data_IF_222511734892
#
_entry.id   IF_222511734892
#
_cell.length_a   1.000
_cell.length_b   1.000
_cell.length_c   1.000
_cell.angle_alpha   90.00
_cell.angle_beta   90.00
_cell.angle_gamma   90.00
#
_symmetry.space_group_name_H-M   'P 1'
#
loop_
_entity.id
_entity.type
_entity.pdbx_description
1 polymer ?
#
# COMPACT_ATOMS: atom_id res chain seq x y z
N UNK A 1 -10.61 18.85 6.24
CA UNK A 1 -9.74 19.22 5.86
C UNK A 1 -9.09 19.40 4.26
N UNK A 2 -9.70 20.24 3.39
CA UNK A 2 -9.32 20.25 2.18
C UNK A 2 -7.71 20.16 1.90
N UNK A 3 -7.46 19.80 0.81
CA UNK A 3 -6.03 19.34 0.71
C UNK A 3 -5.79 21.14 0.43
N UNK A 4 -4.63 21.39 1.45
CA UNK A 4 -4.67 22.80 1.46
C UNK A 4 -3.76 23.31 0.24
N UNK A 5 -4.38 24.04 -0.97
CA UNK A 5 -3.34 24.56 -1.64
C UNK A 5 -2.50 25.20 -0.81
N UNK A 6 -1.21 25.31 -1.57
CA UNK A 6 -0.29 26.02 -1.10
C UNK A 6 0.00 27.18 -1.77
N UNK A 7 0.81 28.23 -1.84
CA UNK A 7 1.42 29.30 -2.88
C UNK A 7 2.94 28.24 -3.59
N UNK A 8 3.37 28.09 -2.64
CA UNK A 8 4.50 27.55 -2.88
C UNK A 8 5.15 25.83 -2.33
N UNK A 9 5.62 25.29 -2.88
CA UNK A 9 5.89 23.79 -2.50
C UNK A 9 6.43 23.73 -1.33
N UNK A 10 6.62 22.53 -0.97
CA UNK A 10 7.31 22.39 0.05
C UNK A 10 9.20 22.27 0.16
N UNK A 11 9.50 23.13 1.32
CA UNK A 11 11.19 23.94 0.79
C UNK A 11 11.68 22.24 1.00
N UNK A 12 11.75 21.37 1.22
CA UNK A 12 12.16 20.10 1.47
C UNK A 12 12.16 19.33 -0.15
N UNK A 13 11.18 20.00 -0.80
CA UNK A 13 10.94 19.08 -1.62
C UNK A 13 11.98 19.34 -2.84
N UNK A 14 12.38 20.35 -2.97
CA UNK A 14 13.46 21.68 -4.19
C UNK A 14 15.37 22.02 -3.41
N UNK A 15 15.26 22.12 -1.96
CA UNK A 15 16.24 22.18 -1.80
C UNK A 15 17.50 20.91 -2.13
N UNK A 16 16.88 19.58 -1.96
CA UNK A 16 17.77 18.74 -2.39
C UNK A 16 17.15 16.96 -2.96
N UNK A 17 18.03 16.49 -3.56
CA UNK A 17 17.66 15.56 -4.03
C UNK A 17 17.10 14.23 -3.38
N UNK A 18 15.46 14.28 -3.96
CA UNK A 18 14.55 13.11 -2.46
C UNK A 18 15.41 11.61 -2.88
N UNK A 19 14.79 10.96 -1.75
CA UNK A 19 15.51 9.95 -1.54
C UNK A 19 14.37 8.90 -2.50
N UNK A 20 14.91 7.50 -2.55
CA UNK A 20 13.54 6.64 -3.13
C UNK A 20 13.57 6.02 -2.37
N UNK A 21 11.99 5.94 -1.77
CA UNK A 21 11.38 5.24 -0.87
C UNK A 21 10.86 3.98 -0.90
N UNK A 22 10.29 3.50 -2.54
CA UNK A 22 9.57 2.02 -3.20
C UNK A 22 9.19 2.66 -4.33
N UNK A 23 8.93 0.97 -4.65
CA UNK A 23 7.99 1.25 -5.87
C UNK A 23 7.02 0.38 -6.16
N UNK A 24 5.73 0.20 -6.78
CA UNK A 24 5.07 -0.81 -6.71
C UNK A 24 4.72 -1.01 -8.33
N UNK A 25 3.86 -1.63 -9.02
CA UNK A 25 3.74 -1.89 -10.20
C UNK A 25 3.81 -0.39 -11.06
N UNK A 26 2.64 0.38 -10.52
CA UNK A 26 1.82 1.54 -11.35
C UNK A 26 3.06 2.85 -11.26
N UNK A 27 3.74 2.72 -9.85
CA UNK A 27 4.47 4.06 -9.43
C UNK A 27 5.59 3.79 -8.52
N UNK A 28 6.28 4.77 -8.91
CA UNK A 28 7.86 4.81 -7.73
C UNK A 28 7.47 6.06 -6.74
N UNK A 29 7.84 5.87 -6.06
CA UNK A 29 7.67 6.72 -4.44
C UNK A 29 9.18 7.30 -4.29
N UNK A 30 8.89 8.72 -3.79
CA UNK A 30 10.48 9.50 -3.45
C UNK A 30 9.89 10.12 -2.62
N UNK A 31 10.85 9.97 -1.49
CA UNK A 31 10.83 10.92 -0.28
C UNK A 31 11.60 12.05 0.15
N UNK A 32 11.42 13.23 0.67
CA UNK A 32 11.91 13.85 1.54
C UNK A 32 12.34 13.56 3.16
N UNK A 33 12.37 14.74 4.25
CA UNK A 33 12.07 14.02 5.49
C UNK A 33 10.45 14.14 5.66
N UNK A 34 9.84 14.87 4.99
CA UNK A 34 8.64 15.18 5.68
C UNK A 34 7.39 14.65 4.68
N UNK A 35 7.55 14.76 3.47
CA UNK A 35 6.83 14.42 2.49
C UNK A 35 7.28 13.35 1.70
N UNK A 36 6.07 13.06 0.66
CA UNK A 36 6.44 12.14 -0.15
C UNK A 36 5.67 12.54 -1.50
N UNK A 37 6.31 12.25 -2.66
CA UNK A 37 6.00 12.42 -3.75
C UNK A 37 5.94 11.04 -4.75
N UNK A 38 4.84 11.19 -5.59
CA UNK A 38 4.49 9.83 -6.69
C UNK A 38 4.91 10.24 -7.40
N UNK A 39 5.73 9.49 -8.17
CA UNK A 39 5.78 9.60 -10.01
C UNK A 39 4.97 8.28 -10.66
N UNK A 40 3.78 8.60 -11.26
CA UNK A 40 3.42 7.25 -11.88
C UNK A 40 3.69 6.74 -13.23
N UNK A 41 4.03 5.41 -13.01
CA UNK A 41 4.49 4.99 -14.75
C UNK A 41 3.67 4.97 -15.98
N UNK A 42 4.22 5.15 -16.51
CA UNK A 42 3.37 5.11 -17.82
C UNK A 42 2.92 3.43 -18.32
N UNK A 43 1.90 3.35 -19.46
CA UNK A 43 1.26 1.98 -19.12
C UNK A 43 2.27 1.20 -19.95
N UNK A 44 3.72 1.83 -20.91
CA UNK A 44 4.40 0.72 -21.33
C UNK A 44 5.32 0.70 -20.69
N UNK A 45 5.65 0.97 -19.13
CA UNK A 45 6.35 0.72 -17.92
C UNK A 45 5.78 -0.74 -17.54
N UNK A 46 4.47 -0.28 -17.09
CA UNK A 46 4.40 -1.09 -16.73
C UNK A 46 3.98 -2.74 -17.13
N UNK A 47 3.83 -2.31 -18.43
CA UNK A 47 3.87 -3.82 -19.77
C UNK A 47 5.21 -4.16 -19.18
N UNK A 48 6.00 -3.65 -19.24
CA UNK A 48 7.34 -3.70 -19.66
C UNK A 48 7.68 -4.64 -18.61
N UNK A 49 7.95 -3.59 -17.25
CA UNK A 49 7.99 -4.66 -15.89
C UNK A 49 7.27 -5.82 -16.12
N UNK A 50 5.81 -6.43 -16.15
CA UNK A 50 5.21 -7.40 -16.52
C UNK A 50 5.98 -8.42 -17.16
N UNK A 51 6.05 -8.49 -18.02
CA UNK A 51 6.54 -9.33 -19.18
C UNK A 51 7.75 -9.67 -18.89
N UNK A 52 8.45 -8.41 -18.80
CA UNK A 52 10.39 -8.94 -18.05
C UNK A 52 10.27 -9.94 -17.07
N UNK A 53 9.36 -9.71 -15.59
CA UNK A 53 9.40 -10.85 -14.84
C UNK A 53 8.83 -11.90 -15.00
N UNK A 54 7.85 -11.84 -15.68
CA UNK A 54 7.14 -13.26 -16.66
C UNK A 54 8.42 -14.09 -17.27
N UNK A 55 9.12 -13.09 -18.16
CA UNK A 55 10.91 -13.73 -18.44
C UNK A 55 11.61 -14.56 -17.70
N UNK A 56 11.48 -13.44 -16.50
CA UNK A 56 12.66 -14.34 -15.59
C UNK A 56 11.40 -15.43 -14.67
N UNK A 57 10.68 -15.53 -14.47
CA UNK A 57 9.89 -16.11 -14.04
C UNK A 57 10.12 -17.90 -14.66
N UNK A 58 9.72 -17.44 -15.89
CA UNK A 58 10.01 -18.62 -17.06
C UNK A 58 11.27 -19.23 -17.24
N UNK A 59 12.26 -18.43 -17.04
CA UNK A 59 13.84 -18.38 -17.42
C UNK A 59 14.30 -19.34 -15.77
N UNK A 60 13.41 -19.43 -15.08
CA UNK A 60 14.15 -19.88 -13.11
C UNK A 60 14.14 -21.43 -13.65
N UNK A 61 12.50 -21.89 -14.73
CA UNK A 61 13.07 -23.48 -14.94
C UNK A 61 14.04 -24.10 -15.54
N UNK A 62 14.74 -22.80 -16.19
CA UNK A 62 15.83 -23.53 -17.40
C UNK A 62 17.06 -23.18 -16.33
N UNK A 63 17.30 -22.66 -15.46
CA UNK A 63 18.85 -22.34 -14.71
C UNK A 63 18.90 -23.27 -13.52
N UNK A 64 19.71 -24.26 -13.86
CA UNK A 64 19.84 -25.15 -12.88
C UNK A 64 21.15 -24.50 -11.55
N UNK A 65 20.66 -24.66 -10.65
CA UNK A 65 21.38 -24.56 -8.76
C UNK A 65 20.74 -24.14 -8.05
N UNK A 66 19.55 -23.33 -8.09
CA UNK A 66 18.62 -22.48 -7.28
C UNK A 66 19.70 -21.24 -7.45
N UNK A 67 20.37 -20.69 -8.07
CA UNK A 67 20.56 -19.84 -8.84
C UNK A 67 19.54 -18.96 -8.87
N UNK A 68 18.58 -18.92 -9.21
CA UNK A 68 17.38 -18.20 -10.15
C UNK A 68 16.33 -17.86 -8.61
N UNK A 69 16.57 -18.48 -7.50
CA UNK A 69 16.06 -18.33 -6.24
C UNK A 69 17.30 -18.02 -5.44
N UNK A 70 17.96 -17.54 -5.53
CA UNK A 70 19.30 -16.42 -4.69
C UNK A 70 19.25 -15.16 -5.64
N UNK A 71 18.54 -14.69 -6.79
CA UNK A 71 18.81 -13.71 -7.72
C UNK A 71 17.42 -13.46 -7.56
N UNK A 72 16.23 -14.07 -7.05
CA UNK A 72 14.70 -13.52 -6.46
C UNK A 72 14.90 -13.45 -5.14
N UNK A 73 15.51 -13.56 -4.05
CA UNK A 73 15.38 -13.78 -3.04
C UNK A 73 15.64 -11.76 -2.59
N UNK A 74 16.32 -11.16 -3.18
CA UNK A 74 16.77 -9.51 -3.20
C UNK A 74 15.67 -8.20 -3.72
N UNK A 75 14.45 -8.20 -3.89
CA UNK A 75 13.82 -7.31 -4.71
C UNK A 75 14.27 -5.96 -5.18
N UNK A 76 15.44 -5.06 -4.03
CA UNK A 76 16.20 -4.52 -4.24
C UNK A 76 16.89 -4.16 -5.95
N UNK A 77 17.52 -5.12 -5.35
CA UNK A 77 18.92 -5.28 -6.76
C UNK A 77 18.22 -5.71 -8.04
N UNK A 78 17.19 -6.55 -8.17
CA UNK A 78 16.22 -7.17 -9.27
C UNK A 78 15.79 -5.94 -10.11
N UNK A 79 15.41 -4.84 -9.46
CA UNK A 79 14.71 -3.80 -9.99
C UNK A 79 15.54 -3.13 -10.84
N UNK A 80 17.21 -2.62 -10.20
CA UNK A 80 17.70 -1.91 -11.10
C UNK A 80 18.64 -2.58 -12.62
N UNK A 81 18.32 -4.26 -12.29
CA UNK A 81 18.86 -4.76 -13.16
C UNK A 81 17.63 -5.00 -14.52
N UNK A 82 16.37 -4.99 -13.90
CA UNK A 82 15.11 -5.26 -14.53
C UNK A 82 14.75 -3.46 -15.59
N UNK A 83 15.22 -2.61 -14.57
CA UNK A 83 15.51 -1.20 -15.27
C UNK A 83 16.15 -1.06 -16.33
N UNK A 84 17.59 -1.79 -16.66
CA UNK A 84 18.81 -1.58 -17.44
C UNK A 84 18.03 -2.82 -18.82
N UNK A 85 17.58 -3.87 -17.98
CA UNK A 85 17.43 -4.84 -19.00
C UNK A 85 15.98 -4.03 -20.15
N UNK A 86 15.42 -3.12 -18.90
CA UNK A 86 13.67 -2.36 -19.78
C UNK A 86 14.22 -1.47 -20.88
N UNK A 87 15.06 -1.08 -20.76
CA UNK A 87 15.64 0.16 -21.29
C UNK A 87 16.56 -0.30 -22.40
N UNK A 88 16.87 -1.69 -22.57
CA UNK A 88 17.41 -2.35 -23.10
C UNK A 88 16.43 -3.04 -24.61
N UNK A 89 15.34 -3.78 -23.82
CA UNK A 89 14.72 -4.36 -24.32
C UNK A 89 13.26 -3.45 -25.29
N UNK A 90 12.99 -1.96 -25.17
CA UNK A 90 12.31 -1.27 -25.64
C UNK A 90 13.05 -0.58 -26.37
N UNK A 91 14.17 -0.85 -26.77
CA UNK A 91 14.92 -0.51 -28.27
C UNK A 91 14.79 -1.77 -28.96
N UNK A 92 14.42 -2.87 -28.82
CA UNK A 92 14.47 -4.37 -29.85
C UNK A 92 13.44 -4.82 -30.14
N UNK A 93 12.38 -4.71 -29.29
CA UNK A 93 11.10 -5.66 -29.43
C UNK A 93 10.15 -4.64 -30.31
N UNK A 94 9.47 -4.91 -31.01
CA UNK A 94 8.59 -4.19 -31.91
C UNK A 94 7.08 -4.41 -30.82
N UNK A 95 6.32 -3.32 -30.81
CA UNK A 95 4.82 -2.73 -30.47
C UNK A 95 3.99 -3.73 -30.05
N UNK A 96 3.92 -4.37 -31.36
CA UNK A 96 2.90 -5.44 -31.16
C UNK A 96 3.02 -7.18 -30.70
N UNK A 97 4.05 -7.34 -30.23
CA UNK A 97 4.46 -8.27 -29.26
C UNK A 97 3.85 -8.75 -27.97
N UNK A 98 4.25 -7.15 -27.65
CA UNK A 98 3.96 -6.69 -26.24
C UNK A 98 2.48 -6.44 -25.93
N UNK A 99 1.83 -5.91 -26.78
CA UNK A 99 0.10 -5.89 -26.74
C UNK A 99 -0.39 -7.32 -26.47
N UNK A 100 -0.49 -8.71 -26.14
CA UNK A 100 -1.16 -9.76 -26.05
C UNK A 100 -2.40 -9.41 -25.06
N UNK A 101 -3.62 -9.51 -25.48
CA UNK A 101 -4.92 -9.60 -24.93
C UNK A 101 -5.22 -9.84 -23.45
N UNK A 102 -4.54 -10.40 -22.94
CA UNK A 102 -4.17 -11.20 -21.54
C UNK A 102 -3.52 -10.27 -20.77
N UNK A 103 -3.04 -9.58 -21.24
CA UNK A 103 -1.87 -8.48 -20.28
C UNK A 103 -2.65 -7.46 -19.72
N UNK A 104 -3.03 -6.97 -21.12
CA UNK A 104 -4.04 -5.42 -20.89
C UNK A 104 -5.49 -5.79 -20.48
N UNK A 105 -5.95 -6.74 -20.13
CA UNK A 105 -6.91 -7.20 -19.55
C UNK A 105 -6.79 -7.44 -17.79
N UNK A 106 -5.84 -7.64 -17.87
CA UNK A 106 -5.40 -8.08 -16.20
C UNK A 106 -4.95 -7.09 -15.80
N UNK A 107 -4.49 -5.82 -16.53
CA UNK A 107 -4.21 -4.73 -15.91
C UNK A 107 -5.54 -3.62 -16.10
N UNK A 108 -6.41 -3.54 -16.80
CA UNK A 108 -8.16 -2.82 -17.38
C UNK A 108 -8.21 -3.31 -15.87
N UNK A 109 -8.32 -4.53 -15.14
CA UNK A 109 -9.30 -5.13 -14.02
C UNK A 109 -7.88 -4.61 -12.31
N UNK A 110 -6.86 -4.74 -12.69
CA UNK A 110 -6.18 -4.02 -11.53
C UNK A 110 -6.38 -2.51 -11.28
N UNK A 111 -6.47 -1.64 -12.26
CA UNK A 111 -6.53 -0.24 -12.57
C UNK A 111 -7.82 0.22 -12.15
N UNK A 112 -8.78 -0.61 -13.14
CA UNK A 112 -10.59 -0.37 -12.20
C UNK A 112 -10.85 -0.64 -11.24
N UNK A 113 -10.10 -1.55 -10.67
CA UNK A 113 -10.60 -1.81 -8.97
C UNK A 113 -9.81 -0.29 -7.68
N UNK A 114 -8.31 -0.28 -8.20
CA UNK A 114 -7.59 0.74 -7.79
C UNK A 114 -7.74 1.91 -7.75
N UNK A 115 -8.59 2.44 -8.74
CA UNK A 115 -9.40 4.12 -9.03
C UNK A 115 -10.00 3.99 -8.58
N UNK A 116 -11.06 2.73 -8.45
CA UNK A 116 -12.34 2.76 -7.44
C UNK A 116 -11.94 2.90 -5.74
N UNK A 117 -11.42 2.21 -5.33
CA UNK A 117 -10.90 2.55 -4.15
C UNK A 117 -10.09 3.66 -3.68
N UNK A 118 -9.16 4.33 -4.17
CA UNK A 118 -8.49 5.48 -4.62
C UNK A 118 -9.79 6.82 -4.75
N UNK A 119 -11.00 6.61 -5.61
CA UNK A 119 -11.97 7.44 -5.75
C UNK A 119 -12.63 7.90 -3.85
N UNK A 120 -12.99 6.46 -3.63
CA UNK A 120 -13.55 6.14 -2.58
C UNK A 120 -13.05 7.03 -1.50
N UNK A 121 -11.58 6.66 -1.33
CA UNK A 121 -11.17 7.41 -0.43
C UNK A 121 -10.61 9.07 -0.19
N UNK A 122 -10.62 9.61 -1.66
CA UNK A 122 -10.78 10.94 -1.96
C UNK A 122 -12.34 11.31 -1.78
N UNK A 123 -13.50 11.01 -1.61
CA UNK A 123 -14.57 11.36 -1.31
C UNK A 123 -15.02 11.15 -0.12
N UNK A 124 -14.44 9.64 0.97
CA UNK A 124 -14.76 9.71 2.05
C UNK A 124 -13.91 10.03 3.27
N UNK A 125 -12.96 10.08 2.67
CA UNK A 125 -11.92 10.29 3.95
C UNK A 125 -10.75 11.02 3.61
N UNK A 126 -11.34 11.43 2.56
CA UNK A 126 -10.18 13.14 2.55
C UNK A 126 -10.30 14.27 3.27
N UNK A 127 -9.10 14.85 4.05
CA UNK A 127 -9.50 15.26 5.05
C UNK A 127 -9.64 15.27 6.51
N UNK A 128 -9.63 13.78 6.46
CA UNK A 128 -9.60 13.34 7.66
C UNK A 128 -8.33 12.69 8.21
N UNK A 129 -8.39 12.15 10.04
CA UNK A 129 -7.03 11.35 10.15
C UNK A 129 -6.44 9.96 9.84
N UNK A 130 -7.62 9.32 9.26
CA UNK A 130 -7.50 8.42 8.27
C UNK A 130 -6.40 8.16 7.25
N UNK A 131 -6.68 9.39 6.74
CA UNK A 131 -5.46 9.31 5.59
C UNK A 131 -4.32 10.17 6.00
N UNK A 132 -2.89 9.89 5.21
CA UNK A 132 -2.11 11.00 5.23
C UNK A 132 -2.76 12.26 4.62
N UNK A 133 -2.02 13.39 5.25
CA UNK A 133 -1.70 14.89 5.03
C UNK A 133 -1.41 14.89 3.52
N UNK A 134 -2.32 15.77 2.47
CA UNK A 134 -2.07 16.00 1.11
C UNK A 134 -1.89 17.36 1.14
N UNK A 135 -1.05 17.40 0.52
CA UNK A 135 -0.28 19.37 -0.09
C UNK A 135 -0.35 19.58 -1.26
N UNK A 136 -1.34 20.71 -2.00
CA UNK A 136 -1.14 20.82 -3.69
C UNK A 136 -0.46 22.03 -3.53
N UNK A 137 0.50 22.33 -4.59
CA UNK A 137 0.93 23.40 -5.39
C UNK A 137 1.27 23.72 -6.37
N UNK A 138 1.58 24.87 -6.88
CA UNK A 138 1.77 24.90 -8.33
C UNK A 138 3.18 24.07 -8.73
N UNK A 139 2.94 23.65 -10.28
CA UNK A 139 4.24 22.14 -10.71
C UNK A 139 5.64 23.25 -10.67
N UNK A 140 6.05 22.41 -9.64
CA UNK A 140 7.69 22.46 -9.40
C UNK A 140 8.50 21.43 -9.83
N UNK A 141 9.75 21.73 -10.70
CA UNK A 141 10.83 20.86 -10.71
C UNK A 141 11.61 20.20 -9.77
N UNK A 142 11.67 18.55 -9.13
CA UNK A 142 12.58 18.42 -7.63
C UNK A 142 13.36 17.30 -8.74
N UNK A 143 14.38 17.48 -8.21
CA UNK A 143 15.72 16.44 -8.24
C UNK A 143 15.07 15.03 -7.63
N UNK A 144 14.95 13.94 -8.07
CA UNK A 144 14.82 12.52 -7.58
C UNK A 144 15.72 12.05 -7.80
N UNK A 145 16.56 10.72 -7.07
CA UNK A 145 17.47 9.66 -7.19
C UNK A 145 17.10 8.93 -8.08
N UNK A 146 18.34 8.49 -8.69
CA UNK A 146 18.46 6.95 -10.05
C UNK A 146 17.41 8.08 -10.85
N UNK A 147 17.30 8.83 -11.17
CA UNK A 147 16.81 9.66 -12.31
C UNK A 147 17.06 10.68 -13.02
N UNK A 148 17.78 10.61 -14.33
CA UNK A 148 18.70 11.53 -15.24
C UNK A 148 18.32 12.98 -15.38
N UNK A 149 16.56 13.10 -15.25
CA UNK A 149 16.15 14.57 -15.23
C UNK A 149 15.57 15.23 -14.13
N UNK A 150 15.24 15.62 -14.05
CA UNK A 150 13.57 16.77 -13.16
C UNK A 150 11.82 15.98 -12.95
N UNK A 151 11.79 15.77 -11.88
CA UNK A 151 10.60 15.01 -12.17
C UNK A 151 9.53 16.58 -11.24
N UNK A 152 8.48 16.24 -12.89
CA UNK A 152 7.54 18.02 -11.88
C UNK A 152 6.31 17.19 -11.25
N UNK A 153 6.53 17.98 -9.97
CA UNK A 153 5.25 17.37 -9.23
C UNK A 153 4.70 18.74 -8.51
N UNK A 154 3.27 18.82 -8.22
CA UNK A 154 2.17 19.32 -7.90
C UNK A 154 1.16 18.98 -6.65
N UNK A 155 1.85 17.92 -6.21
CA UNK A 155 1.19 17.30 -5.23
C UNK A 155 2.14 16.47 -4.63
N UNK A 156 2.27 16.55 -2.88
CA UNK A 156 2.73 15.58 -1.54
C UNK A 156 2.15 15.44 -1.02
N UNK A 157 2.25 14.02 -0.32
CA UNK A 157 1.33 13.26 0.61
C UNK A 157 2.45 13.08 1.75
N UNK A 158 2.04 13.59 2.74
CA UNK A 158 2.45 13.27 4.37
C UNK A 158 3.45 11.63 4.43
N UNK A 159 5.22 12.45 4.96
CA UNK A 159 5.05 10.97 4.76
C UNK A 159 5.00 10.11 6.13
N UNK A 160 4.87 9.02 6.32
CA UNK A 160 5.01 7.99 7.75
C UNK A 160 6.11 7.39 7.86
N UNK A 161 6.08 7.35 9.27
CA UNK A 161 7.59 6.99 9.99
C UNK A 161 7.60 5.30 9.65
N UNK A 162 6.70 4.53 9.36
CA UNK A 162 6.53 2.66 9.06
C UNK A 162 5.01 2.85 8.62
N UNK A 163 5.23 1.62 8.66
CA UNK A 163 4.29 0.49 8.37
C UNK A 163 3.76 0.56 9.73
N UNK A 164 2.34 0.02 10.02
CA UNK A 164 1.70 -0.55 11.31
C UNK A 164 2.04 -1.61 11.75
N UNK A 165 2.78 -2.75 10.57
CA UNK A 165 3.43 -3.79 11.63
C UNK A 165 4.53 -3.50 11.63
N UNK A 166 5.59 -2.68 11.05
CA UNK A 166 6.77 -2.41 11.41
C UNK A 166 6.68 -1.59 13.06
N UNK A 167 5.84 -0.85 13.45
CA UNK A 167 5.58 -0.37 14.49
C UNK A 167 4.89 -0.89 15.90
N UNK A 168 4.22 -1.80 15.79
CA UNK A 168 4.01 -3.16 16.35
C UNK A 168 5.15 -4.18 16.31
N UNK A 169 6.02 -4.52 15.46
CA UNK A 169 7.31 -5.59 15.41
C UNK A 169 8.31 -4.82 16.48
N UNK A 170 8.20 -3.58 16.19
CA UNK A 170 9.14 -2.72 17.04
C UNK A 170 8.91 -2.36 18.66
N UNK A 171 7.98 -2.43 19.03
CA UNK A 171 7.24 -2.09 20.19
C UNK A 171 7.12 -3.87 20.83
N UNK A 172 7.16 -4.35 20.28
CA UNK A 172 7.11 -5.99 20.71
C UNK A 172 8.33 -6.55 20.88
N UNK A 173 9.57 -6.05 19.53
CA UNK A 173 10.72 -6.38 20.63
C UNK A 173 11.38 -5.77 21.62
N UNK A 174 11.12 -4.64 22.00
CA UNK A 174 11.22 -4.19 23.42
C UNK A 174 10.68 -4.40 24.31
N UNK A 175 9.64 -5.62 24.23
CA UNK A 175 8.86 -5.96 24.98
C UNK A 175 7.28 -5.24 25.60
N UNK A 176 7.40 -3.87 24.68
CA UNK A 176 6.29 -3.06 25.14
C UNK A 176 4.86 -3.56 24.53
N UNK A 177 4.75 -5.17 25.09
CA UNK A 177 3.39 -5.23 24.75
C UNK A 177 1.82 -4.84 25.07
N UNK A 178 2.23 -3.45 26.21
CA UNK A 178 0.80 -2.73 26.77
C UNK A 178 0.90 -1.81 25.39
N UNK A 179 1.58 -1.38 25.15
CA UNK A 179 1.34 -0.56 23.76
C UNK A 179 0.90 -1.37 22.19
N UNK A 180 1.92 -2.65 22.40
CA UNK A 180 0.70 -3.16 20.85
C UNK A 180 -0.78 -3.37 21.38
N UNK A 181 -1.21 -3.51 22.37
CA UNK A 181 -2.17 -4.19 22.75
C UNK A 181 -3.06 -2.68 22.90
N UNK A 182 -2.80 -1.24 23.14
CA UNK A 182 -2.97 0.16 22.50
C UNK A 182 -3.33 0.37 20.98
N UNK A 183 -2.28 -0.21 20.19
CA UNK A 183 -2.45 0.41 18.81
C UNK A 183 -3.07 -0.73 18.20
N UNK A 184 -3.34 -1.57 18.56
CA UNK A 184 -4.12 -3.27 17.96
C UNK A 184 -5.54 -2.55 18.29
N UNK A 185 -5.96 -1.90 19.13
CA UNK A 185 -7.72 -1.15 19.73
C UNK A 185 -7.72 -0.23 18.35
N UNK A 186 -6.53 0.87 18.62
CA UNK A 186 -6.90 1.96 17.62
C UNK A 186 -7.18 1.53 15.83
N UNK A 187 -6.29 0.02 15.82
CA UNK A 187 -6.47 -0.20 14.38
C UNK A 187 -7.77 -0.81 14.17
N UNK A 188 -8.43 -1.35 15.15
CA UNK A 188 -10.16 -1.98 15.04
C UNK A 188 -10.86 -0.50 14.79
N UNK A 189 -10.73 0.25 16.14
CA UNK A 189 -11.17 2.13 15.54
C UNK A 189 -11.18 2.69 14.66
N UNK A 190 -9.88 2.59 13.60
CA UNK A 190 -9.87 3.27 12.55
C UNK A 190 -10.69 2.22 11.62
N UNK A 191 -11.04 1.45 11.57
CA UNK A 191 -11.93 0.08 10.43
C UNK A 191 -12.96 0.35 11.30
N UNK A 192 -13.54 0.57 12.26
CA UNK A 192 -14.84 1.35 12.75
C UNK A 192 -15.26 2.45 12.02
N UNK A 193 -14.42 3.56 12.10
CA UNK A 193 -14.67 4.78 11.77
C UNK A 193 -14.93 4.42 10.53
N UNK A 194 -14.05 4.13 9.45
CA UNK A 194 -14.21 3.67 8.12
C UNK A 194 -15.54 3.23 7.64
N UNK A 195 -16.02 2.27 8.48
CA UNK A 195 -17.70 1.57 8.25
C UNK A 195 -18.61 2.45 8.69
N UNK A 196 -18.42 3.09 9.51
CA UNK A 196 -19.22 4.35 9.62
C UNK A 196 -19.50 5.86 8.64
N UNK A 197 -18.68 5.53 7.88
CA UNK A 197 -18.52 6.34 6.67
C UNK A 197 -18.39 5.55 5.18
N UNK A 198 -19.59 4.70 5.50
CA UNK A 198 -19.73 3.68 4.39
C UNK A 198 -18.47 3.14 3.70
N UNK A 199 -17.41 2.74 4.17
CA UNK A 199 -16.39 2.14 3.11
C UNK A 199 -15.63 1.00 4.24
N UNK A 200 -15.90 0.43 4.07
CA UNK A 200 -14.63 -1.29 3.85
C UNK A 200 -13.61 -1.59 3.55
N UNK A 201 -12.28 -1.76 4.14
CA UNK A 201 -11.07 -2.38 3.57
C UNK A 201 -10.96 -3.99 2.89
N UNK A 202 -11.41 -4.66 1.87
CA UNK A 202 -11.42 -5.83 1.86
C UNK A 202 -10.01 -6.45 2.07
N UNK A 203 -8.46 -6.02 2.15
CA UNK A 203 -7.66 -6.17 2.53
C UNK A 203 -7.27 -5.83 4.16
N UNK A 204 -7.37 -5.87 5.34
CA UNK A 204 -6.83 -5.41 6.16
C UNK A 204 -5.53 -5.76 6.78
N UNK A 205 -4.60 -5.71 5.68
CA UNK A 205 -3.15 -6.70 5.67
C UNK A 205 -2.69 -5.24 6.34
N UNK A 206 -1.73 -5.16 7.64
CA UNK A 206 -0.80 -4.25 8.43
C UNK A 206 -0.24 -3.16 7.40
N UNK A 207 0.51 -4.12 6.43
CA UNK A 207 1.46 -3.29 5.38
C UNK A 207 0.65 -2.10 4.68
N UNK A 208 -0.89 -2.14 4.66
CA UNK A 208 -1.54 -1.12 4.14
C UNK A 208 -1.93 0.21 5.00
N UNK A 209 -1.36 0.13 6.14
CA UNK A 209 -1.66 0.71 7.20
C UNK A 209 -0.08 1.53 7.63
N UNK A 210 -0.21 2.98 7.77
CA UNK A 210 1.01 3.58 8.33
C UNK A 210 0.91 4.12 9.62
N UNK A 211 1.67 4.59 9.86
CA UNK A 211 2.19 5.26 11.21
C UNK A 211 2.36 6.75 11.30
N UNK A 212 2.00 7.69 11.77
CA UNK A 212 2.27 9.05 11.69
C UNK A 212 1.66 9.65 13.00
N UNK A 213 2.83 9.51 13.72
CA UNK A 213 2.79 10.31 15.42
C UNK A 213 1.93 9.42 15.92
N UNK A 214 1.11 9.71 16.27
CA UNK A 214 0.17 8.64 17.42
C UNK A 214 -1.08 8.31 16.37
N UNK A 215 -1.36 8.31 15.00
CA UNK A 215 -2.48 7.99 14.26
C UNK A 215 -1.82 6.71 13.42
N UNK A 216 -2.93 6.25 13.01
CA UNK A 216 -3.03 5.21 12.31
C UNK A 216 -2.89 5.46 10.69
N UNK A 217 -2.80 5.69 9.74
CA UNK A 217 -3.33 5.93 8.55
C UNK A 217 -3.48 5.29 7.24
N UNK A 218 -3.86 5.38 6.30
CA UNK A 218 -4.55 4.18 5.57
C UNK A 218 -3.48 4.69 4.14
N UNK A 219 -2.41 3.78 4.09
CA UNK A 219 -1.20 4.01 2.99
C UNK A 219 -2.14 3.52 1.39
N UNK A 220 -2.83 2.56 1.69
CA UNK A 220 -3.17 1.62 0.64
C UNK A 220 -4.26 1.34 0.45
N UNK A 221 -5.55 2.39 -0.58
CA UNK A 221 -6.88 2.60 -0.73
C UNK A 221 -7.08 1.60 -1.64
N UNK A 222 -6.74 0.68 -2.57
CA UNK A 222 -7.05 -0.11 -3.79
C UNK A 222 -7.94 -1.17 -3.34
N UNK A 223 -7.91 -1.56 -2.11
CA UNK A 223 -8.79 -2.82 -1.42
C UNK A 223 -10.23 -1.96 -0.96
N UNK A 224 -10.56 -0.96 -0.84
CA UNK A 224 -11.47 0.15 -0.69
C UNK A 224 -12.76 -0.30 -1.50
N UNK A 225 -13.96 -0.44 -1.03
CA UNK A 225 -15.21 -0.68 -1.32
C UNK A 225 -16.40 -0.23 -0.40
N UNK A 226 -17.41 0.18 -1.29
CA UNK A 226 -18.60 0.84 -0.27
C UNK A 226 -19.85 0.12 -0.48
N UNK A 227 -20.02 -1.38 -1.39
CA UNK A 227 -20.50 -2.64 -1.48
C UNK A 227 -21.35 -3.11 -0.44
N UNK A 228 -22.19 -3.17 -0.09
CA UNK A 228 -22.29 -4.11 1.18
C UNK A 228 -22.45 -5.50 0.47
N UNK A 229 -22.68 -5.94 -0.70
CA UNK A 229 -22.00 -7.27 -1.27
C UNK A 229 -20.93 -8.02 -1.15
N UNK A 230 -20.21 -6.74 -1.28
CA UNK A 230 -19.01 -7.17 -1.16
C UNK A 230 -18.21 -7.31 0.05
N UNK A 231 -18.77 -6.46 1.13
CA UNK A 231 -18.55 -6.58 2.39
C UNK A 231 -18.86 -7.71 2.91
N UNK A 232 -20.17 -8.48 2.83
CA UNK A 232 -20.74 -9.56 3.14
C UNK A 232 -20.38 -10.58 2.76
N UNK A 233 -20.23 -10.60 1.55
CA UNK A 233 -18.77 -11.93 0.77
C UNK A 233 -17.32 -12.08 1.67
N UNK A 234 -16.89 -10.63 1.77
CA UNK A 234 -15.56 -11.10 2.47
C UNK A 234 -15.54 -11.34 3.98
N UNK A 235 -17.22 -11.18 4.65
CA UNK A 235 -17.20 -11.36 6.06
C UNK A 235 -17.61 -12.84 6.21
N UNK A 236 -18.11 -13.46 5.53
CA UNK A 236 -18.45 -14.55 5.15
C UNK A 236 -16.91 -15.72 5.10
N UNK A 237 -16.23 -15.36 4.77
CA UNK A 237 -14.96 -15.87 4.38
C UNK A 237 -14.10 -15.75 5.69
N UNK A 238 -14.45 -14.06 7.10
CA UNK A 238 -13.55 -13.98 8.01
C UNK A 238 -13.99 -15.24 8.86
N UNK A 239 -15.09 -15.33 8.70
CA UNK A 239 -16.14 -16.05 9.90
C UNK A 239 -15.19 -18.04 10.17
N UNK A 240 -14.60 -18.00 8.89
CA UNK A 240 -14.19 -19.33 8.93
C UNK A 240 -12.24 -19.49 9.75
N UNK A 241 -12.29 -17.78 9.36
CA UNK A 241 -10.56 -17.97 9.91
C UNK A 241 -10.48 -18.08 11.51
N UNK A 242 -10.00 -19.24 11.79
CA UNK A 242 -9.69 -19.90 12.97
C UNK A 242 -8.66 -18.81 13.75
N UNK A 243 -7.99 -18.10 12.86
CA UNK A 243 -6.42 -17.45 13.66
C UNK A 243 -6.42 -15.64 12.73
N UNK A 244 -7.36 -14.57 13.20
CA UNK A 244 -7.15 -13.89 12.48
C UNK A 244 -5.48 -12.57 12.57
N UNK A 245 -5.17 -13.06 13.79
CA UNK A 245 -3.78 -12.33 13.74
C UNK A 245 -2.87 -12.59 12.86
N UNK A 246 -2.67 -14.04 12.60
CA UNK A 246 -1.71 -14.66 11.96
C UNK A 246 -2.03 -13.93 9.92
N UNK A 247 -3.18 -14.27 9.93
CA UNK A 247 -4.11 -13.18 8.40
C UNK A 247 -3.40 -12.27 8.26
N UNK A 248 -3.27 -11.43 9.54
CA UNK A 248 -2.88 -9.85 9.53
C UNK A 248 -1.20 -9.47 9.34
N UNK A 249 -0.65 -11.39 9.71
CA UNK A 249 0.79 -11.06 9.65
C UNK A 249 1.21 -10.63 10.92
N UNK A 250 0.54 -10.60 12.33
CA UNK A 250 1.25 -10.56 13.76
C UNK A 250 2.00 -12.06 14.29
N UNK A 251 1.93 -12.77 13.39
CA UNK A 251 2.22 -13.91 13.89
C UNK A 251 3.13 -13.97 14.75
N UNK A 252 4.87 -13.63 14.12
CA UNK A 252 6.04 -13.23 14.86
C UNK A 252 5.87 -11.94 15.33
N UNK A 253 4.93 -11.08 15.59
CA UNK A 253 4.24 -9.98 16.61
C UNK A 253 4.25 -10.51 17.71
N UNK A 254 3.01 -11.58 17.64
CA UNK A 254 2.37 -11.58 18.95
C UNK A 254 2.90 -13.32 19.59
N UNK A 255 3.93 -13.80 18.79
CA UNK A 255 3.74 -15.38 18.71
C UNK A 255 4.89 -15.68 20.16
N UNK A 256 4.92 -14.64 20.74
CA UNK A 256 5.63 -15.02 22.73
C UNK A 256 4.50 -14.58 23.26
N UNK A 257 3.02 -14.08 22.81
CA UNK A 257 2.36 -13.75 23.78
C UNK A 257 0.56 -14.72 23.35
N UNK A 258 0.75 -15.50 23.30
CA UNK A 258 -0.37 -16.68 23.02
C UNK A 258 -1.58 -15.95 23.54
N UNK A 259 -1.82 -15.71 24.96
CA UNK A 259 -2.93 -14.60 25.19
C UNK A 259 -3.44 -13.60 25.03
N UNK A 260 -2.51 -13.00 24.84
CA UNK A 260 -2.58 -11.65 23.54
C UNK A 260 -3.14 -12.10 22.14
N UNK A 261 -2.61 -12.93 21.99
CA UNK A 261 -3.05 -13.40 20.29
C UNK A 261 -4.37 -13.82 20.59
N UNK A 262 -4.97 -14.68 21.35
CA UNK A 262 -6.20 -14.89 21.46
C UNK A 262 -7.81 -13.87 22.11
N UNK A 263 -6.58 -13.39 22.97
CA UNK A 263 -7.68 -11.98 23.19
C UNK A 263 -7.67 -10.94 21.84
N UNK A 264 -7.17 -11.07 20.80
CA UNK A 264 -7.05 -10.20 19.85
C UNK A 264 -8.03 -10.84 19.01
N UNK A 265 -7.98 -11.97 18.74
CA UNK A 265 -8.41 -13.16 17.87
C UNK A 265 -10.16 -12.77 17.86
N UNK A 266 -10.22 -12.65 19.62
CA UNK A 266 -11.76 -12.94 20.07
C UNK A 266 -12.67 -11.64 19.45
N UNK A 267 -11.60 -10.31 19.83
CA UNK A 267 -12.03 -9.27 19.86
C UNK A 267 -12.47 -8.78 18.46
N UNK A 268 -11.24 -9.34 17.65
CA UNK A 268 -11.61 -9.40 15.90
C UNK A 268 -12.63 -10.42 15.49
N UNK A 269 -12.78 -11.10 16.11
CA UNK A 269 -14.23 -12.08 15.62
C UNK A 269 -15.48 -10.91 16.19
N UNK A 270 -15.50 -10.33 17.55
CA UNK A 270 -16.48 -9.88 17.86
C UNK A 270 -16.65 -8.50 17.05
N UNK A 271 -15.69 -7.78 16.34
CA UNK A 271 -15.98 -6.15 15.97
C UNK A 271 -16.15 -7.07 14.36
N UNK A 272 -14.80 -7.13 13.59
CA UNK A 272 -15.13 -7.96 12.44
C UNK A 272 -16.39 -9.23 11.62
N UNK A 273 -17.24 -8.95 12.83
CA UNK A 273 -18.65 -9.65 12.06
C UNK A 273 -19.69 -8.86 11.62
N UNK A 274 -20.76 -10.25 10.53
CA UNK A 274 -21.41 -9.01 9.56
C UNK A 274 -22.52 -8.64 10.63
N UNK A 275 -22.66 -8.70 11.94
CA UNK A 275 -23.41 -7.71 12.62
C UNK A 275 -22.69 -6.92 13.40
N UNK A 276 -21.25 -6.79 13.78
CA UNK A 276 -20.48 -5.47 14.10
C UNK A 276 -20.25 -4.86 12.95
N UNK A 277 -19.90 -5.60 11.71
CA UNK A 277 -19.76 -4.13 10.56
C UNK A 277 -21.49 -3.79 10.53
N UNK A 278 -22.07 -4.26 10.27
CA UNK A 278 -23.18 -3.70 9.55
C UNK A 278 -24.36 -2.62 11.19
N UNK A 279 -23.72 -2.73 12.24
CA UNK A 279 -23.92 -1.88 12.98
C UNK A 279 -23.35 -0.70 13.15
N UNK A 280 -21.98 -0.23 12.24
CA UNK A 280 -21.49 0.77 11.65
C UNK A 280 -21.48 0.92 10.70
N UNK A 281 -21.75 0.35 9.50
CA UNK A 281 -22.74 0.97 8.34
C UNK A 281 -23.49 1.34 8.72
N UNK A 282 -24.63 1.25 8.68
CA UNK A 282 -26.14 1.37 8.91
C UNK A 282 -26.22 3.03 9.72
N UNK A 283 -24.87 3.06 10.52
CA UNK A 283 -24.98 4.91 11.16
C UNK A 283 -24.44 5.44 9.88
N UNK A 284 -24.17 5.14 8.70
CA UNK A 284 -23.63 6.05 7.68
C UNK A 284 -24.61 6.33 6.61
N UNK A 285 -25.70 5.52 6.93
CA UNK A 285 -26.95 5.76 5.96
C UNK A 285 -27.64 6.96 6.70
#
# INVERSE_FOLDING_TARGET
MESAFQHEAPEELVRGRLKRLGEGIGKVVYASEHWVVKRERSPWEVVALIVLWRGVRRAERYLPGGIGARLLARPSKQIRLLRVMTQGAMRVLPMGVWMTTHVREAWEVYRKRAWRGERLAAEKLAGTDAMPRTVRFPPVRVKVMGWPGELTVEEATERVEGTLHQRLAALAREGRYGEVEEWLERFLELRQRGWRRGLFSLDAHLKNFGVSGDRIVLLDAGGLTDRWEEVERRLELEEVIAQPHIQLGLGDVLGGQPEMARRFDRRWKEIVSREGVERHWRAAS
#
